data_IF_835884617560
#
_entry.id   IF_835884617560
#
_cell.length_a   1.000
_cell.length_b   1.000
_cell.length_c   1.000
_cell.angle_alpha   90.00
_cell.angle_beta   90.00
_cell.angle_gamma   90.00
#
_symmetry.space_group_name_H-M   'P 1'
#
loop_
_entity.id
_entity.type
_entity.pdbx_description
1 polymer ?
#
# COMPACT_ATOMS: atom_id res chain seq x y z
N UNK A 1 14.25 34.12 -24.43
CA UNK A 1 12.76 33.41 -24.41
C UNK A 1 13.41 32.54 -23.39
N UNK A 2 12.86 33.35 -21.62
CA UNK A 2 12.53 32.25 -21.03
C UNK A 2 11.22 31.39 -21.26
N UNK A 3 11.46 30.12 -21.44
CA UNK A 3 9.90 29.59 -20.82
C UNK A 3 9.69 29.37 -19.80
N UNK A 4 8.77 30.30 -19.11
CA UNK A 4 8.57 30.17 -17.67
C UNK A 4 7.63 28.26 -17.94
N UNK A 5 8.29 27.69 -18.00
CA UNK A 5 7.25 26.35 -17.51
C UNK A 5 6.64 26.25 -16.08
N UNK A 6 5.54 26.84 -16.02
CA UNK A 6 5.22 27.02 -14.47
C UNK A 6 4.84 25.16 -14.26
N UNK A 7 4.70 24.97 -12.97
CA UNK A 7 4.11 23.94 -12.48
C UNK A 7 2.82 23.10 -13.14
N UNK A 8 1.91 22.58 -13.36
CA UNK A 8 1.19 22.08 -14.32
C UNK A 8 0.04 20.92 -13.36
N UNK A 9 -1.40 21.14 -13.21
CA UNK A 9 -1.75 19.62 -12.48
C UNK A 9 -1.81 19.93 -11.14
N UNK A 10 -1.22 18.26 -10.84
CA UNK A 10 -1.08 17.88 -9.33
C UNK A 10 0.10 19.07 -8.86
N UNK A 11 1.71 19.35 -9.58
CA UNK A 11 2.38 19.98 -9.12
C UNK A 11 2.37 21.25 -8.62
N UNK A 12 1.39 21.78 -9.71
CA UNK A 12 0.70 23.57 -9.15
C UNK A 12 -0.08 23.37 -8.12
N UNK A 13 -1.45 22.59 -7.64
CA UNK A 13 -1.65 22.43 -6.27
C UNK A 13 -0.93 22.67 -5.35
N UNK A 14 0.26 21.60 -5.20
CA UNK A 14 1.09 20.99 -4.34
C UNK A 14 2.50 22.17 -3.66
N UNK A 15 2.23 23.45 -4.28
CA UNK A 15 2.75 24.10 -4.06
C UNK A 15 2.24 25.25 -2.89
N UNK A 16 0.86 25.48 -3.61
CA UNK A 16 0.26 26.28 -2.69
C UNK A 16 -0.39 25.60 -1.39
N UNK A 17 -0.18 24.49 -1.14
CA UNK A 17 -0.62 23.91 0.47
C UNK A 17 0.96 24.68 1.37
N UNK A 18 0.03 24.61 2.76
CA UNK A 18 0.79 24.92 3.88
C UNK A 18 2.01 23.96 3.86
N UNK A 19 2.78 23.97 4.76
CA UNK A 19 3.70 23.02 5.21
C UNK A 19 3.39 21.74 5.94
N UNK A 20 2.62 22.42 6.85
CA UNK A 20 1.63 21.16 7.63
C UNK A 20 0.96 20.11 6.57
N UNK A 21 -0.26 21.12 6.15
CA UNK A 21 -0.77 20.49 4.85
C UNK A 21 -0.02 19.28 3.87
N UNK A 22 1.00 20.01 3.23
CA UNK A 22 1.51 18.71 2.89
C UNK A 22 2.37 17.91 3.32
N UNK A 23 2.56 18.13 4.75
CA UNK A 23 3.01 16.88 5.08
C UNK A 23 2.33 15.93 5.59
N UNK A 24 0.58 16.32 5.62
CA UNK A 24 0.08 15.10 5.71
C UNK A 24 -0.37 14.50 4.97
N UNK A 25 -0.48 15.11 3.81
CA UNK A 25 -1.11 14.80 2.85
C UNK A 25 0.24 13.60 2.12
N UNK A 26 1.32 13.94 2.15
CA UNK A 26 2.81 13.35 2.01
C UNK A 26 2.37 11.92 2.84
N UNK A 27 2.07 11.79 3.83
CA UNK A 27 2.07 11.00 4.63
C UNK A 27 0.90 10.06 4.17
N UNK A 28 -0.67 10.87 4.00
CA UNK A 28 -1.38 9.86 3.26
C UNK A 28 -1.32 9.12 1.78
N UNK A 29 -0.63 9.86 1.18
CA UNK A 29 0.15 9.13 -0.18
C UNK A 29 1.14 8.01 0.25
N UNK A 30 2.36 8.53 1.05
CA UNK A 30 2.85 7.08 1.35
C UNK A 30 2.74 5.89 2.46
N UNK A 31 1.53 5.93 3.22
CA UNK A 31 0.99 4.31 3.68
C UNK A 31 0.12 4.35 2.60
N UNK A 32 -1.07 4.89 1.98
CA UNK A 32 -1.54 4.26 0.78
C UNK A 32 -0.61 3.52 -0.37
N UNK A 33 0.44 4.31 -0.77
CA UNK A 33 1.37 3.75 -1.75
C UNK A 33 2.16 2.21 -1.10
N UNK A 34 2.56 2.44 -0.07
CA UNK A 34 3.58 1.77 0.60
C UNK A 34 2.20 0.60 0.81
N UNK A 35 1.26 0.36 0.84
CA UNK A 35 0.17 -0.89 1.46
C UNK A 35 0.25 -1.50 -0.04
N UNK A 36 -0.22 -0.32 -1.18
CA UNK A 36 -0.23 -1.25 -2.60
C UNK A 36 0.73 -1.57 -2.89
N UNK A 37 2.53 -1.30 -2.57
CA UNK A 37 3.16 -2.18 -2.95
C UNK A 37 3.44 -3.39 -2.49
N UNK A 38 3.13 -3.25 -1.58
CA UNK A 38 2.88 -4.50 -0.29
C UNK A 38 1.77 -5.55 -1.07
N UNK A 39 1.08 -5.11 -1.58
CA UNK A 39 -0.24 -5.81 -2.07
C UNK A 39 0.19 -6.05 -3.27
N UNK A 40 0.80 -5.49 -4.39
CA UNK A 40 1.63 -6.31 -5.79
C UNK A 40 2.42 -7.13 -5.30
N UNK A 41 3.19 -6.93 -3.98
CA UNK A 41 4.42 -8.29 -3.54
C UNK A 41 3.41 -9.46 -2.68
N UNK A 42 2.10 -9.60 -2.76
CA UNK A 42 1.64 -10.38 -2.92
C UNK A 42 1.25 -11.40 -3.81
N UNK A 43 0.97 -10.42 -4.69
CA UNK A 43 0.87 -11.72 -5.84
C UNK A 43 2.16 -11.57 -6.68
N UNK A 44 2.86 -11.18 -6.68
CA UNK A 44 4.15 -11.69 -6.92
C UNK A 44 4.82 -13.13 -6.00
N UNK A 45 4.51 -12.67 -4.86
CA UNK A 45 4.95 -13.89 -3.83
C UNK A 45 4.12 -14.74 -4.49
N UNK A 46 2.97 -14.83 -4.57
CA UNK A 46 1.86 -16.08 -5.21
C UNK A 46 2.27 -16.77 -6.62
N UNK A 47 3.13 -15.52 -7.29
CA UNK A 47 3.07 -16.25 -8.72
C UNK A 47 4.52 -16.76 -8.54
N UNK A 48 5.34 -16.19 -8.36
CA UNK A 48 7.07 -16.46 -8.29
C UNK A 48 7.12 -17.94 -7.21
N UNK A 49 6.46 -18.26 -6.46
CA UNK A 49 6.72 -19.03 -5.58
C UNK A 49 5.64 -20.40 -5.40
N UNK A 50 4.79 -20.00 -6.53
CA UNK A 50 3.70 -21.27 -6.68
C UNK A 50 2.76 -21.24 -5.30
N UNK A 51 2.21 -20.13 -4.50
CA UNK A 51 1.87 -20.42 -3.49
C UNK A 51 0.07 -20.85 -4.09
N UNK A 52 -0.52 -21.58 -3.32
CA UNK A 52 -1.96 -21.95 -3.23
C UNK A 52 -3.02 -20.59 -2.76
N UNK A 53 -4.02 -20.28 -3.27
CA UNK A 53 -4.50 -19.69 -3.46
C UNK A 53 -6.49 -20.28 -2.67
N UNK A 54 -6.82 -20.38 -2.01
CA UNK A 54 -7.80 -20.59 -1.16
C UNK A 54 -8.85 -19.44 -0.40
N UNK A 55 -9.49 -18.92 -1.75
CA UNK A 55 -10.20 -17.75 -2.11
C UNK A 55 -10.43 -16.68 -2.69
N UNK A 56 -10.96 -15.40 -2.75
CA UNK A 56 -10.07 -14.37 -3.62
C UNK A 56 -8.69 -14.26 -3.16
N UNK A 57 -7.83 -13.97 -4.31
CA UNK A 57 -6.65 -13.92 -4.22
C UNK A 57 -6.31 -12.12 -3.49
N UNK A 58 -7.26 -11.57 -4.01
CA UNK A 58 -7.24 -10.10 -3.72
C UNK A 58 -7.15 -9.80 -1.70
N UNK A 59 -7.94 -10.52 -1.24
CA UNK A 59 -8.24 -10.19 0.41
C UNK A 59 -7.08 -10.94 0.78
N UNK A 60 -6.46 -12.50 -0.01
CA UNK A 60 -5.73 -12.92 0.51
C UNK A 60 -4.37 -11.75 0.77
N UNK A 61 -3.71 -11.26 -0.61
CA UNK A 61 -2.83 -10.21 -0.59
C UNK A 61 -3.06 -9.48 0.21
N UNK A 62 -4.12 -8.71 0.32
CA UNK A 62 -4.88 -7.27 1.50
C UNK A 62 -4.17 -7.58 2.77
N UNK A 63 -4.53 -8.74 3.18
CA UNK A 63 -4.26 -9.43 4.56
C UNK A 63 -2.59 -9.36 4.61
N UNK A 64 -1.93 -10.04 3.85
CA UNK A 64 -0.58 -10.13 3.61
C UNK A 64 -0.07 -8.69 4.01
N UNK A 65 -0.32 -7.73 2.80
CA UNK A 65 0.23 -6.20 3.13
C UNK A 65 -0.16 -5.86 4.49
N UNK A 66 -0.97 -6.22 5.21
CA UNK A 66 -1.51 -5.65 6.60
C UNK A 66 -0.35 -6.26 7.51
N UNK A 67 -0.57 -7.23 7.38
CA UNK A 67 0.28 -8.35 8.11
C UNK A 67 2.07 -8.15 7.61
N UNK A 68 2.29 -7.57 6.26
CA UNK A 68 3.54 -7.92 6.60
C UNK A 68 3.77 -6.13 6.89
N UNK A 69 2.99 -5.15 7.17
CA UNK A 69 3.20 -3.78 7.88
C UNK A 69 3.30 -4.06 9.24
N UNK A 70 2.40 -4.57 9.56
CA UNK A 70 2.32 -4.67 10.94
C UNK A 70 3.74 -5.72 11.74
N UNK A 71 4.52 -6.54 10.66
CA UNK A 71 5.92 -6.98 11.33
C UNK A 71 6.73 -6.31 11.44
N UNK A 72 6.62 -4.85 11.06
CA UNK A 72 7.85 -3.62 11.14
C UNK A 72 7.01 -2.86 12.52
N UNK A 73 7.23 -3.28 13.89
CA UNK A 73 6.56 -3.01 15.01
C UNK A 73 7.61 -1.83 14.99
N UNK A 74 6.76 -0.70 14.33
CA UNK A 74 7.42 0.90 14.73
C UNK A 74 6.25 1.47 14.62
N UNK A 75 6.44 2.76 15.42
CA UNK A 75 5.05 3.75 15.49
C UNK A 75 5.00 4.19 13.98
N UNK A 76 5.87 4.51 13.26
CA UNK A 76 6.08 5.20 11.96
C UNK A 76 5.50 4.34 10.85
N UNK A 77 5.52 2.92 10.71
CA UNK A 77 4.54 1.96 9.96
C UNK A 77 3.35 1.86 10.51
N UNK A 78 2.71 2.12 12.04
CA UNK A 78 1.77 1.94 12.43
C UNK A 78 0.76 3.29 11.75
N UNK A 79 1.73 4.37 12.06
CA UNK A 79 0.54 5.15 11.08
C UNK A 79 0.58 5.28 9.56
N UNK A 80 1.80 4.64 9.04
CA UNK A 80 1.57 4.52 7.72
C UNK A 80 0.37 3.38 7.22
N UNK A 81 0.23 2.88 7.58
CA UNK A 81 -0.83 1.54 7.76
C UNK A 81 -1.96 2.20 8.04
N UNK A 82 -2.48 3.43 9.38
CA UNK A 82 -3.61 4.09 9.54
C UNK A 82 -3.81 4.52 8.47
N UNK A 83 -3.01 5.62 7.63
CA UNK A 83 -3.61 6.22 6.36
C UNK A 83 -3.66 5.20 5.40
N UNK A 84 -3.09 4.40 5.31
CA UNK A 84 -3.56 3.21 3.74
C UNK A 84 -4.95 2.84 4.67
N UNK A 85 -5.60 2.03 5.47
CA UNK A 85 -6.57 1.81 6.55
C UNK A 85 -7.33 2.80 5.63
N UNK A 86 -7.47 4.46 6.55
CA UNK A 86 -8.48 5.59 6.45
C UNK A 86 -8.33 5.57 4.71
N UNK A 87 -7.52 5.16 3.76
CA UNK A 87 -7.76 5.59 2.43
C UNK A 87 -9.22 4.90 2.05
N UNK A 88 -9.42 3.70 2.59
CA UNK A 88 -10.36 2.77 1.97
C UNK A 88 -11.72 3.07 2.43
N UNK A 89 -11.80 3.62 3.79
CA UNK A 89 -12.95 5.05 4.10
C UNK A 89 -13.12 6.33 3.48
N UNK A 90 -12.04 6.48 3.30
CA UNK A 90 -12.37 7.80 1.96
C UNK A 90 -13.04 7.29 0.95
N UNK A 91 -12.55 6.33 0.17
CA UNK A 91 -12.62 5.61 -0.96
C UNK A 91 -14.01 5.07 -1.11
N UNK A 92 -14.19 4.43 0.29
CA UNK A 92 -15.59 4.28 0.59
C UNK A 92 -16.89 5.12 0.16
N UNK A 93 -16.38 6.01 1.24
CA UNK A 93 -17.40 7.40 1.48
C UNK A 93 -17.68 8.23 -0.12
N UNK A 94 -16.55 8.08 -0.98
CA UNK A 94 -16.82 8.56 -2.28
C UNK A 94 -18.13 7.47 -3.10
N UNK A 95 -17.59 6.38 -3.45
CA UNK A 95 -18.11 5.91 -3.79
C UNK A 95 -19.57 4.91 -3.50
N UNK A 96 -19.85 5.39 -2.28
CA UNK A 96 -21.14 4.98 -1.43
C UNK A 96 -22.08 4.43 -2.41
N UNK A 97 -22.54 5.17 -3.58
CA UNK A 97 -24.17 4.76 -4.96
C UNK A 97 -23.36 3.77 -5.81
N UNK A 98 -22.34 3.44 -5.34
CA UNK A 98 -21.79 2.57 -6.97
C UNK A 98 -20.91 1.16 -6.31
N UNK A 99 -21.70 0.64 -5.39
CA UNK A 99 -20.90 -0.60 -4.67
C UNK A 99 -21.23 -1.82 -5.89
N UNK A 100 -20.02 -2.29 -5.74
CA UNK A 100 -19.56 -3.89 -7.00
C UNK A 100 -19.71 -5.14 -5.99
N UNK A 101 -20.51 -5.66 -5.98
CA UNK A 101 -20.93 -6.86 -4.90
C UNK A 101 -20.11 -8.09 -5.74
N UNK A 102 -19.64 -8.15 -7.12
CA UNK A 102 -19.55 -9.33 -8.03
C UNK A 102 -17.91 -9.04 -8.73
N UNK A 103 -17.76 -8.04 -7.57
CA UNK A 103 -15.82 -7.74 -8.10
C UNK A 103 -15.30 -8.79 -7.81
N UNK A 104 -13.69 -8.65 -8.13
CA UNK A 104 -12.95 -9.72 -7.30
C UNK A 104 -12.39 -9.48 -5.76
N UNK A 105 -12.53 -8.18 -5.30
CA UNK A 105 -12.35 -8.03 -4.06
C UNK A 105 -13.35 -7.44 -3.40
N UNK A 106 -13.74 -7.78 -2.16
CA UNK A 106 -14.47 -7.34 -1.03
C UNK A 106 -14.51 -5.49 -1.07
N UNK A 107 -15.35 -5.35 -0.74
CA UNK A 107 -16.62 -3.68 -0.83
C UNK A 107 -15.08 -2.91 -0.36
N UNK A 108 -14.76 -1.46 -0.84
CA UNK A 108 -13.69 -0.85 0.20
C UNK A 108 -13.83 -0.32 1.28
N UNK A 109 -14.82 -0.91 2.38
CA UNK A 109 -15.44 0.05 3.71
C UNK A 109 -15.09 -1.65 4.26
N UNK A 110 -14.88 -2.87 3.67
CA UNK A 110 -14.83 -4.07 4.09
C UNK A 110 -13.87 -4.65 4.38
N UNK A 111 -13.06 -3.57 3.03
CA UNK A 111 -10.86 -3.87 3.11
C UNK A 111 -10.85 -3.07 4.30
N UNK A 112 -11.66 -1.79 4.35
CA UNK A 112 -10.67 -0.73 5.55
C UNK A 112 -10.85 -1.74 7.03
N UNK A 113 -12.44 -2.20 7.39
CA UNK A 113 -12.32 -2.46 8.33
C UNK A 113 -11.53 -4.38 8.67
N UNK A 114 -11.44 -4.14 7.75
CA UNK A 114 -10.59 -6.05 8.06
C UNK A 114 -9.28 -5.09 8.03
N UNK A 115 -8.46 -4.36 7.45
CA UNK A 115 -7.10 -3.82 8.13
C UNK A 115 -7.17 -4.12 9.49
N UNK A 116 -8.09 -2.70 9.75
CA UNK A 116 -8.02 -2.11 11.26
C UNK A 116 -8.65 -3.65 12.29
N UNK A 117 -9.47 -4.31 12.15
CA UNK A 117 -8.97 -5.71 12.93
C UNK A 117 -8.00 -6.10 12.95
N UNK A 118 -7.52 -6.70 11.85
CA UNK A 118 -5.52 -7.15 11.49
C UNK A 118 -4.74 -6.45 12.62
N UNK A 119 -4.87 -5.07 12.49
CA UNK A 119 -4.18 -3.83 13.16
C UNK A 119 -4.39 -4.16 14.71
N UNK A 120 -6.03 -4.20 15.26
CA UNK A 120 -6.12 -4.34 16.94
C UNK A 120 -6.13 -5.76 17.02
N UNK A 121 -5.51 -6.91 15.94
CA UNK A 121 -5.48 -7.88 16.94
C UNK A 121 -3.97 -8.05 16.63
N UNK A 122 -3.15 -7.79 16.05
CA UNK A 122 -1.60 -7.48 16.24
C UNK A 122 -1.05 -6.93 17.58
N UNK A 123 -1.22 -5.36 17.71
CA UNK A 123 -1.43 -4.70 19.07
C UNK A 123 -2.90 -3.72 19.57
N UNK A 124 -3.87 -4.33 20.49
CA UNK A 124 -4.94 -3.99 21.10
C UNK A 124 -4.46 -2.38 21.41
N UNK A 125 -2.61 -2.66 21.96
CA UNK A 125 -2.61 -1.00 22.82
C UNK A 125 -2.66 -0.16 21.93
N UNK A 126 -2.03 -0.19 21.00
CA UNK A 126 -1.49 0.61 19.72
C UNK A 126 -2.26 1.47 18.84
N UNK A 127 -3.98 0.74 18.70
CA UNK A 127 -4.84 0.44 17.76
C UNK A 127 -6.09 1.01 18.34
N UNK A 128 -6.19 0.84 19.51
CA UNK A 128 -7.43 1.00 20.81
C UNK A 128 -8.11 2.16 20.70
N UNK A 129 -7.56 3.27 20.24
CA UNK A 129 -8.17 4.85 19.90
C UNK A 129 -8.51 4.66 18.73
N UNK A 130 -8.15 4.27 17.44
CA UNK A 130 -8.21 3.90 16.17
C UNK A 130 -9.81 3.02 15.64
N UNK A 131 -9.49 2.13 17.15
CA UNK A 131 -11.03 1.47 16.63
C UNK A 131 -12.26 1.66 17.69
N UNK A 132 -11.98 2.44 18.78
CA UNK A 132 -13.10 3.46 19.07
C UNK A 132 -13.47 4.53 18.27
N UNK A 133 -12.63 5.25 17.36
CA UNK A 133 -12.87 6.70 16.79
C UNK A 133 -13.73 6.11 15.67
N UNK A 134 -13.50 5.02 14.70
CA UNK A 134 -14.45 4.17 13.68
C UNK A 134 -15.34 3.06 14.09
N UNK A 135 -15.88 3.26 15.30
CA UNK A 135 -17.00 2.44 16.30
C UNK A 135 -16.80 0.93 16.10
N UNK A 136 -15.84 0.35 15.85
CA UNK A 136 -15.35 -0.82 15.55
C UNK A 136 -16.34 -2.10 16.56
N UNK A 137 -17.26 -2.30 16.50
CA UNK A 137 -18.06 -3.09 17.85
C UNK A 137 -17.07 -4.04 18.54
N UNK A 138 -16.96 -4.01 20.00
CA UNK A 138 -16.73 -4.59 20.90
C UNK A 138 -16.50 -6.13 20.55
N UNK A 139 -17.69 -6.84 20.66
CA UNK A 139 -17.79 -8.70 19.73
C UNK A 139 -16.75 -8.74 18.58
N UNK A 140 -16.51 -8.29 17.61
CA UNK A 140 -16.06 -7.76 16.51
C UNK A 140 -14.43 -7.86 17.10
N UNK A 141 -13.92 -6.48 17.97
CA UNK A 141 -12.79 -6.60 18.44
C UNK A 141 -11.71 -8.24 19.10
N UNK A 142 -13.17 -8.57 20.03
CA UNK A 142 -12.63 -9.73 20.29
C UNK A 142 -12.07 -10.82 19.92
N UNK A 143 -12.60 -10.81 18.42
CA UNK A 143 -12.11 -12.02 16.92
C UNK A 143 -10.86 -11.73 16.19
N UNK A 144 -10.80 -10.06 16.31
CA UNK A 144 -9.37 -9.58 15.98
C UNK A 144 -8.07 -10.53 15.76
N UNK A 145 -7.49 -10.77 17.25
CA UNK A 145 -6.69 -11.55 17.80
C UNK A 145 -6.50 -12.81 16.56
N UNK A 146 -7.82 -13.38 16.34
CA UNK A 146 -7.83 -14.59 15.46
C UNK A 146 -7.78 -14.62 14.62
N UNK A 147 -8.09 -13.55 13.75
CA UNK A 147 -7.53 -13.18 12.67
C UNK A 147 -6.61 -12.70 12.14
N UNK A 148 -6.24 -12.12 13.04
CA UNK A 148 -4.57 -11.91 12.96
C UNK A 148 -3.60 -13.32 12.77
N UNK A 149 -3.94 -13.68 13.89
CA UNK A 149 -3.35 -14.82 14.00
C UNK A 149 -3.36 -15.82 12.92
N UNK A 150 -4.33 -16.13 12.36
CA UNK A 150 -4.67 -16.66 10.84
C UNK A 150 -4.37 -16.29 9.66
N UNK A 151 -4.08 -14.99 9.50
CA UNK A 151 -3.41 -14.88 8.67
C UNK A 151 -2.34 -14.51 8.46
N UNK A 152 -1.44 -14.39 9.50
CA UNK A 152 0.23 -14.26 9.80
C UNK A 152 0.21 -15.65 9.38
N UNK A 153 -0.34 -16.61 10.16
CA UNK A 153 0.44 -18.28 10.72
C UNK A 153 0.04 -18.69 8.87
N UNK A 154 -1.04 -18.35 8.35
CA UNK A 154 -1.56 -19.06 6.66
C UNK A 154 -0.33 -18.80 6.35
N UNK A 155 0.01 -17.30 6.01
CA UNK A 155 1.25 -16.85 4.97
C UNK A 155 2.72 -17.12 6.02
N UNK A 156 3.04 -17.50 6.85
CA UNK A 156 4.00 -18.27 7.63
C UNK A 156 4.29 -19.55 6.68
N UNK A 157 3.19 -20.40 7.06
CA UNK A 157 3.59 -21.92 6.96
C UNK A 157 3.48 -22.30 5.19
N UNK A 158 3.10 -21.09 4.69
CA UNK A 158 2.89 -20.73 2.92
C UNK A 158 4.18 -20.51 2.32
N UNK A 159 4.93 -19.91 2.96
CA UNK A 159 6.38 -18.83 2.51
C UNK A 159 7.33 -19.65 3.64
N UNK A 160 7.53 -20.09 4.29
CA UNK A 160 8.61 -21.02 5.22
C UNK A 160 9.33 -21.49 4.51
N UNK A 161 8.97 -22.13 3.67
CA UNK A 161 9.77 -23.05 2.64
C UNK A 161 10.71 -22.57 1.83
N UNK A 162 10.55 -21.39 1.56
CA UNK A 162 10.92 -19.95 0.53
C UNK A 162 12.22 -18.77 1.45
N UNK A 163 12.10 -19.29 2.28
CA UNK A 163 12.77 -18.62 3.29
C UNK A 163 13.98 -18.16 3.03
N UNK A 164 14.93 -17.18 2.74
CA UNK A 164 16.30 -16.89 2.85
C UNK A 164 17.33 -17.68 3.71
N UNK A 165 18.16 -18.56 3.43
CA UNK A 165 19.07 -18.70 4.49
C UNK A 165 19.87 -17.86 4.74
N UNK A 166 20.35 -17.97 6.46
CA UNK A 166 21.20 -16.63 6.65
C UNK A 166 22.55 -16.79 5.96
N UNK A 167 22.91 -15.54 5.92
CA UNK A 167 24.27 -14.90 5.50
C UNK A 167 24.11 -15.15 3.64
N UNK A 168 22.93 -15.92 3.14
CA UNK A 168 23.33 -15.26 1.53
C UNK A 168 22.74 -14.37 1.81
N UNK A 169 23.10 -13.44 0.29
CA UNK A 169 22.52 -11.81 0.22
C UNK A 169 21.84 -11.86 -0.77
N UNK A 170 20.86 -11.50 -0.64
CA UNK A 170 19.64 -10.10 -1.52
C UNK A 170 20.27 -10.07 -2.87
N UNK A 171 19.97 -10.04 -4.34
CA UNK A 171 20.19 -9.34 -5.23
C UNK A 171 19.33 -9.56 -6.47
N UNK A 172 18.04 -10.06 -6.33
CA UNK A 172 16.95 -10.38 -6.60
C UNK A 172 16.01 -9.42 -7.24
N UNK A 173 15.71 -8.35 -6.37
CA UNK A 173 14.36 -7.60 -6.84
C UNK A 173 15.66 -5.67 -7.26
N UNK A 174 15.53 -5.40 -8.57
CA UNK A 174 15.66 -4.10 -8.74
C UNK A 174 14.98 -3.00 -9.08
N UNK A 175 15.00 -2.07 -8.67
CA UNK A 175 13.99 -0.57 -8.23
C UNK A 175 14.87 -0.18 -9.30
N UNK A 176 13.43 0.67 -10.27
CA UNK A 176 13.93 1.29 -11.29
C UNK A 176 12.51 2.23 -11.42
N UNK A 177 12.93 3.95 -12.22
CA UNK A 177 12.15 4.79 -12.27
C UNK A 177 12.22 5.43 -13.60
N UNK A 178 11.56 5.39 -14.13
CA UNK A 178 11.04 6.14 -15.60
C UNK A 178 10.78 7.09 -15.65
N UNK A 179 11.03 8.44 -16.57
CA UNK A 179 11.11 10.01 -16.86
C UNK A 179 9.65 10.30 -16.48
N UNK A 180 8.95 10.91 -15.55
CA UNK A 180 7.85 11.88 -15.58
C UNK A 180 6.82 12.31 -16.24
N UNK A 181 5.89 12.09 -16.83
CA UNK A 181 5.53 13.27 -17.82
C UNK A 181 4.86 14.21 -17.05
N UNK A 182 4.68 15.56 -17.58
CA UNK A 182 4.33 17.21 -17.34
C UNK A 182 2.85 16.61 -16.34
N UNK A 183 3.51 16.94 -15.15
CA UNK A 183 2.07 17.16 -13.98
C UNK A 183 2.39 15.90 -12.52
N UNK A 184 3.85 15.31 -12.88
CA UNK A 184 4.03 14.02 -12.33
C UNK A 184 5.36 14.18 -11.82
N UNK A 185 5.77 15.24 -11.36
CA UNK A 185 7.25 15.80 -11.25
C UNK A 185 7.21 15.67 -9.55
N UNK A 186 6.06 15.66 -8.96
CA UNK A 186 6.50 16.11 -7.30
C UNK A 186 6.20 14.71 -7.02
N UNK A 187 5.15 13.80 -7.36
CA UNK A 187 5.20 12.57 -7.21
C UNK A 187 6.32 11.22 -7.30
N UNK A 188 6.77 11.49 -8.76
CA UNK A 188 8.00 10.74 -8.81
C UNK A 188 9.49 11.47 -8.18
N UNK A 189 9.46 12.41 -7.95
CA UNK A 189 10.54 13.11 -7.01
C UNK A 189 9.74 12.35 -5.51
N UNK A 190 9.21 12.59 -4.52
CA UNK A 190 8.85 11.96 -3.73
C UNK A 190 8.80 10.66 -3.25
N UNK A 191 8.26 9.89 -4.38
CA UNK A 191 8.68 8.44 -4.26
C UNK A 191 10.11 7.77 -4.60
N UNK A 192 11.25 8.63 -5.16
CA UNK A 192 12.74 8.55 -5.23
C UNK A 192 13.16 8.87 -3.92
N UNK A 193 12.86 10.09 -3.63
CA UNK A 193 13.05 10.85 -1.98
C UNK A 193 12.81 9.40 -0.51
N UNK A 194 11.57 8.87 -0.85
CA UNK A 194 11.37 8.25 0.14
C UNK A 194 11.68 6.66 0.93
N UNK A 195 12.04 6.55 -0.78
CA UNK A 195 12.19 4.67 -1.21
C UNK A 195 11.51 3.63 -0.75
N UNK A 196 10.63 4.26 -0.78
CA UNK A 196 9.40 3.65 -0.24
C UNK A 196 9.53 1.92 -1.55
N UNK A 197 9.86 1.97 -2.27
CA UNK A 197 10.36 1.21 -3.25
C UNK A 197 11.45 -0.23 -3.05
N UNK A 198 12.57 0.58 -2.64
CA UNK A 198 13.72 0.35 -1.94
C UNK A 198 13.22 -0.44 -0.98
N UNK A 199 12.51 0.37 0.20
CA UNK A 199 12.16 -0.54 1.39
C UNK A 199 11.22 -1.96 0.83
N UNK A 200 10.52 -2.00 0.24
CA UNK A 200 9.49 -3.52 0.05
C UNK A 200 10.12 -3.82 -0.62
N UNK A 201 11.21 -3.96 -1.94
CA UNK A 201 12.71 -4.43 -2.38
C UNK A 201 13.49 -5.29 -1.30
N UNK A 202 14.16 -4.17 -0.40
CA UNK A 202 14.81 -5.04 0.74
C UNK A 202 14.49 -6.32 1.49
N UNK A 203 12.99 -5.48 1.82
CA UNK A 203 12.37 -6.62 2.98
C UNK A 203 12.18 -8.14 1.90
N UNK A 204 11.30 -7.69 0.68
CA UNK A 204 11.46 -9.13 0.56
C UNK A 204 12.53 -9.98 -0.32
N UNK A 205 13.37 -9.07 -0.71
CA UNK A 205 14.78 -9.74 -1.29
C UNK A 205 15.47 -10.18 -0.18
N UNK A 206 16.07 -9.28 1.42
CA UNK A 206 16.20 -9.73 2.19
C UNK A 206 15.83 -10.92 2.85
N UNK A 207 14.23 -11.16 3.09
CA UNK A 207 13.18 -12.16 3.38
C UNK A 207 13.03 -13.76 2.17
N UNK A 208 13.26 -13.63 1.38
CA UNK A 208 12.82 -14.45 0.44
C UNK A 208 13.83 -15.03 -0.42
N UNK A 209 14.44 -16.09 -0.62
CA UNK A 209 14.79 -17.32 -1.75
C UNK A 209 14.01 -16.66 -3.16
N UNK A 210 13.91 -15.44 -3.53
CA UNK A 210 13.73 -15.93 -4.40
C UNK A 210 14.46 -15.92 -5.76
N UNK A 211 13.48 -17.13 -6.66
CA UNK A 211 14.23 -18.14 -7.87
C UNK A 211 15.22 -17.64 -8.95
N UNK A 212 14.30 -16.22 -9.57
CA UNK A 212 14.63 -15.67 -10.60
C UNK A 212 14.59 -13.92 -10.51
N UNK A 213 14.63 -13.17 -10.97
CA UNK A 213 14.80 -11.77 -11.02
C UNK A 213 13.82 -10.73 -11.61
N UNK A 214 13.61 -9.99 -10.67
CA UNK A 214 12.06 -9.28 -10.88
C UNK A 214 12.74 -7.76 -10.77
N UNK A 215 11.98 -6.87 -11.57
CA UNK A 215 11.93 -5.23 -11.41
C UNK A 215 10.96 -4.39 -10.62
N UNK A 216 10.78 -4.25 -10.02
CA UNK A 216 10.23 -2.88 -9.37
C UNK A 216 10.25 -1.74 -10.10
N UNK A 217 9.27 -1.11 -10.94
CA UNK A 217 9.26 0.13 -11.72
C UNK A 217 8.50 1.33 -11.12
N UNK A 218 8.49 2.75 -11.06
CA UNK A 218 7.84 3.16 -11.49
C UNK A 218 7.29 4.25 -12.61
N UNK A 219 6.42 4.22 -13.36
CA UNK A 219 6.35 5.36 -14.34
C UNK A 219 5.59 6.11 -15.10
N UNK A 220 4.83 6.63 -15.70
CA UNK A 220 3.54 7.24 -16.05
C UNK A 220 3.22 5.67 -17.13
N UNK A 221 1.73 5.75 -16.57
CA UNK A 221 1.03 4.77 -17.15
C UNK A 221 0.15 4.96 -18.39
N UNK A 222 -0.33 6.89 -17.73
CA UNK A 222 -1.95 7.19 -18.28
C UNK A 222 -3.36 6.82 -17.68
N UNK A 223 -3.01 5.98 -16.55
CA UNK A 223 -4.02 5.48 -15.63
C UNK A 223 -3.47 5.20 -14.37
N UNK A 224 -4.35 5.78 -13.27
CA UNK A 224 -4.16 5.19 -11.76
C UNK A 224 -4.33 3.83 -11.45
N UNK A 225 -3.11 3.33 -11.35
CA UNK A 225 -3.24 1.65 -11.27
C UNK A 225 -1.54 1.43 -10.81
N UNK A 226 -1.25 0.15 -10.35
CA UNK A 226 -0.33 -0.38 -9.91
C UNK A 226 -1.04 -2.09 -9.83
N UNK A 227 0.45 -2.95 -10.43
CA UNK A 227 0.16 -4.27 -10.85
C UNK A 227 1.11 -5.42 -11.31
N UNK A 228 1.21 -6.43 -10.52
CA UNK A 228 2.20 -7.42 -11.09
C UNK A 228 2.09 -7.83 -12.24
N UNK A 229 2.82 -7.91 -13.19
CA UNK A 229 3.07 -8.97 -14.43
C UNK A 229 3.93 -9.87 -13.92
N UNK A 230 3.25 -11.27 -14.14
CA UNK A 230 3.91 -12.64 -14.13
C UNK A 230 4.85 -12.71 -15.27
N UNK A 231 3.83 -12.18 -16.42
CA UNK A 231 5.35 -12.95 -17.90
C UNK A 231 6.19 -11.93 -18.05
N UNK A 232 6.15 -10.39 -17.46
CA UNK A 232 7.36 -9.56 -17.74
C UNK A 232 8.20 -10.04 -15.76
N UNK A 233 7.95 -10.37 -14.95
CA UNK A 233 8.17 -9.97 -13.78
C UNK A 233 8.52 -8.97 -13.25
N UNK A 234 7.80 -8.10 -13.44
CA UNK A 234 7.91 -6.61 -12.79
C UNK A 234 6.44 -6.37 -12.56
N UNK A 235 7.03 -5.90 -11.27
CA UNK A 235 6.30 -4.88 -10.65
C UNK A 235 5.89 -3.22 -11.07
N UNK A 236 4.60 -2.54 -11.15
CA UNK A 236 4.89 -1.65 -12.28
C UNK A 236 3.89 -0.50 -11.08
N UNK A 237 4.23 0.82 -10.33
CA UNK A 237 3.65 1.86 -10.14
C UNK A 237 3.32 2.95 -10.53
N UNK A 238 2.06 3.19 -10.90
CA UNK A 238 1.73 4.20 -11.83
C UNK A 238 2.21 5.39 -10.69
N UNK A 239 2.60 6.27 -11.48
CA UNK A 239 2.52 7.87 -10.71
C UNK A 239 1.26 8.40 -10.62
N UNK A 240 0.38 8.37 -11.66
CA UNK A 240 -0.77 8.79 -11.57
C UNK A 240 -1.53 7.59 -10.57
N UNK A 241 -1.55 6.66 -9.84
CA UNK A 241 -1.89 6.60 -8.31
C UNK A 241 -1.66 7.27 -7.21
N UNK A 242 -0.22 7.43 -7.20
CA UNK A 242 0.01 8.38 -5.79
C UNK A 242 -0.97 9.56 -5.95
N UNK A 243 -1.43 10.06 -7.71
CA UNK A 243 -1.42 11.26 -7.98
C UNK A 243 -2.95 11.14 -7.11
N UNK A 244 -3.61 10.49 -7.44
CA UNK A 244 -4.78 9.76 -7.12
C UNK A 244 -4.92 9.90 -5.44
N UNK A 245 -4.33 9.66 -4.68
CA UNK A 245 -4.55 9.39 -3.36
C UNK A 245 -4.39 10.90 -2.74
N UNK A 246 -3.24 11.60 -3.70
CA UNK A 246 -3.05 12.86 -2.78
C UNK A 246 -4.45 13.67 -3.84
N UNK A 247 -4.89 13.54 -5.06
CA UNK A 247 -6.55 14.29 -5.20
C UNK A 247 -7.70 13.82 -3.96
N UNK A 248 -7.67 12.54 -3.56
CA UNK A 248 -8.60 12.22 -2.64
C UNK A 248 -8.16 12.77 -0.95
N UNK A 249 -7.11 12.69 -0.54
CA UNK A 249 -6.67 13.65 0.50
C UNK A 249 -7.02 15.15 0.19
N UNK A 250 -6.37 16.26 -0.88
CA UNK A 250 -6.90 17.45 -1.10
C UNK A 250 -8.45 17.41 -1.48
N UNK A 251 -9.20 16.57 -1.65
CA UNK A 251 -10.92 16.92 -1.97
C UNK A 251 -11.08 16.85 -0.31
N UNK A 252 -10.59 16.64 0.91
CA UNK A 252 -10.88 16.10 2.54
C UNK A 252 -10.67 17.65 2.65
N UNK A 253 -9.13 17.98 2.32
CA UNK A 253 -9.13 19.55 2.97
C UNK A 253 -9.73 20.65 2.76
N UNK A 254 -10.57 20.47 0.91
CA UNK A 254 -11.32 21.70 0.39
C UNK A 254 -12.41 21.46 1.27
N UNK A 255 -13.34 20.29 2.08
CA UNK A 255 -14.54 20.27 2.40
C UNK A 255 -15.10 21.00 4.18
N UNK A 256 -13.35 21.71 4.64
CA UNK A 256 -13.68 22.40 5.98
C UNK A 256 -13.95 23.24 5.59
N UNK A 257 -14.19 24.07 4.18
CA UNK A 257 -14.68 25.28 3.95
C UNK A 257 -15.85 25.59 3.85
#
# INVERSE_FOLDING_TARGET
>A
MHVSTGLEGLDAKLEHLSSEDLQLLLNFVAGNTLFTLYHEAGHMLISELGLPVLGQEEDAVDNLATVMMLSDDTRDMDQLLSQAMIGWFLIASQNHDNLVFYGEHDLDLQRGYQMLCLMVGADPDAFEDLANDLDLPEDRRETCAFDYEQSADSWDLVTDPFLRPEGHRGDRITVAYAQPEPGQASMALFLQESELMEMVAEDLDGLYALPDKITFQAMACGEENAYWDPQAREMTLCYELMAGFSEIFLDLLGTDE
#
